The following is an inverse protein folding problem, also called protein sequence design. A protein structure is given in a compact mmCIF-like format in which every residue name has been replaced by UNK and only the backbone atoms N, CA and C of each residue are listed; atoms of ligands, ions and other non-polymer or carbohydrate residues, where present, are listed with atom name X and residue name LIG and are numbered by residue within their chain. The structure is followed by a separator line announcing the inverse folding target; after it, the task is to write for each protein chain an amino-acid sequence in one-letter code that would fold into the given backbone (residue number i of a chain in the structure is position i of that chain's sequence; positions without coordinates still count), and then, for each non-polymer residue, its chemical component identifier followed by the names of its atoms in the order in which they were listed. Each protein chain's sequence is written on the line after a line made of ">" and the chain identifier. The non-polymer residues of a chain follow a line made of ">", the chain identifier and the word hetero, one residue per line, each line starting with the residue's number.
data_IF_016468629227
#
_entry.id   IF_016468629227
#
_cell.length_a   1.000
_cell.length_b   1.000
_cell.length_c   1.000
_cell.angle_alpha   90.00
_cell.angle_beta   90.00
_cell.angle_gamma   90.00
#
_symmetry.space_group_name_H-M   'P 1'
#
loop_
_entity.id
_entity.type
_entity.pdbx_description
1 polymer ?
#
# COMPACT_ATOMS: atom_id res chain seq x y z
N UNK A 1 -13.31 24.04 9.83
CA UNK A 1 -12.18 23.73 10.80
C UNK A 1 -12.73 23.87 12.45
N UNK A 2 -12.92 22.39 12.79
CA UNK A 2 -13.09 22.23 14.47
C UNK A 2 -12.03 23.07 15.58
N UNK A 3 -12.66 23.59 16.24
CA UNK A 3 -11.98 24.50 17.49
C UNK A 3 -10.80 24.00 18.06
N UNK A 4 -10.71 22.65 17.59
CA UNK A 4 -9.60 21.69 18.21
C UNK A 4 -7.77 22.12 18.36
N UNK A 5 -7.44 22.91 17.49
CA UNK A 5 -5.94 22.87 16.87
C UNK A 5 -5.98 24.70 16.84
N UNK A 6 -6.29 25.54 18.04
CA UNK A 6 -5.65 26.82 17.98
C UNK A 6 -4.01 26.65 17.86
N UNK A 7 -3.07 27.28 17.56
CA UNK A 7 -1.94 27.36 17.36
C UNK A 7 -1.42 27.78 19.07
N UNK A 8 -0.66 26.81 19.67
CA UNK A 8 -0.36 27.37 20.58
C UNK A 8 0.67 28.90 21.00
N UNK A 9 1.33 28.61 19.95
CA UNK A 9 2.54 29.87 20.42
C UNK A 9 2.32 30.81 18.83
N UNK A 10 1.33 31.03 18.30
CA UNK A 10 0.90 31.29 16.61
C UNK A 10 1.55 30.87 16.20
N UNK A 11 1.23 31.38 14.47
CA UNK A 11 1.76 30.61 13.14
C UNK A 11 3.02 32.14 12.86
N UNK A 12 3.77 31.86 12.37
CA UNK A 12 4.42 30.17 11.78
C UNK A 12 4.99 29.34 12.90
N UNK A 13 5.40 29.78 14.05
CA UNK A 13 6.06 29.21 15.16
C UNK A 13 5.60 28.09 15.71
N UNK A 14 4.00 27.55 16.10
CA UNK A 14 3.17 26.30 15.80
C UNK A 14 3.81 25.46 15.19
N UNK A 15 4.21 25.67 13.70
CA UNK A 15 4.25 25.07 12.78
C UNK A 15 6.25 24.54 12.43
N UNK A 16 7.09 25.44 12.80
CA UNK A 16 8.48 25.11 12.91
C UNK A 16 8.47 24.18 14.12
N UNK A 17 7.63 24.61 15.23
CA UNK A 17 8.29 23.70 16.11
C UNK A 17 7.49 22.16 15.96
N UNK A 18 6.36 21.66 15.66
CA UNK A 18 5.87 21.31 15.50
C UNK A 18 6.35 20.03 14.25
N UNK A 19 7.00 20.85 13.30
CA UNK A 19 8.20 20.25 12.23
C UNK A 19 9.15 19.94 12.50
N UNK A 20 9.97 20.51 13.72
CA UNK A 20 10.82 20.34 14.12
C UNK A 20 11.19 18.94 14.88
N UNK A 21 9.96 18.91 15.75
CA UNK A 21 9.60 17.86 17.05
C UNK A 21 9.12 16.54 15.79
N UNK A 22 8.71 16.64 15.02
CA UNK A 22 8.27 15.57 14.12
C UNK A 22 9.39 14.86 13.24
N UNK A 23 9.93 15.70 12.65
CA UNK A 23 11.29 15.62 12.28
C UNK A 23 12.13 14.86 13.14
N UNK A 24 12.45 15.06 14.23
CA UNK A 24 13.71 14.74 15.19
C UNK A 24 12.98 13.28 15.77
N UNK A 25 11.67 13.17 15.58
CA UNK A 25 11.07 11.66 16.08
C UNK A 25 10.82 11.24 14.94
N UNK A 26 10.82 11.09 13.75
CA UNK A 26 11.01 10.33 12.36
C UNK A 26 12.56 10.19 12.50
N UNK A 27 13.57 10.82 12.36
CA UNK A 27 15.37 10.92 12.40
C UNK A 27 15.23 9.32 13.30
N UNK A 28 15.02 10.05 15.00
CA UNK A 28 14.93 8.61 15.41
C UNK A 28 14.50 7.56 15.58
N UNK A 29 13.38 7.54 15.00
CA UNK A 29 12.44 5.90 15.02
C UNK A 29 13.06 5.49 13.69
N UNK A 30 13.69 5.63 12.12
CA UNK A 30 14.04 5.66 11.53
C UNK A 30 15.24 5.23 11.92
N UNK A 31 16.18 6.10 12.97
CA UNK A 31 17.47 5.11 13.47
C UNK A 31 17.45 4.27 14.06
N UNK A 32 16.80 3.66 15.14
CA UNK A 32 16.13 2.94 15.90
C UNK A 32 16.03 1.52 15.02
N UNK A 33 14.77 1.67 13.80
CA UNK A 33 14.76 0.77 13.90
C UNK A 33 14.76 0.75 11.90
N UNK A 34 15.44 0.97 11.30
CA UNK A 34 15.53 1.44 10.08
C UNK A 34 16.87 1.37 9.23
N UNK A 35 17.99 2.28 10.06
CA UNK A 35 18.97 2.76 9.43
C UNK A 35 19.83 1.37 9.63
N UNK A 36 20.49 0.78 8.48
CA UNK A 36 21.66 -0.09 8.86
C UNK A 36 22.72 -0.22 9.79
N UNK A 37 22.97 0.87 10.34
CA UNK A 37 23.96 1.58 11.28
C UNK A 37 23.35 1.49 12.74
N UNK A 38 21.97 1.40 12.79
CA UNK A 38 20.94 1.04 14.12
C UNK A 38 20.82 -0.02 14.76
N UNK A 39 20.48 -0.40 15.80
CA UNK A 39 20.38 -1.31 16.52
C UNK A 39 19.27 -2.15 15.98
N UNK A 40 18.50 -1.59 15.50
CA UNK A 40 17.42 -2.95 14.87
C UNK A 40 17.30 -3.57 13.82
N UNK A 41 17.82 -3.10 12.98
CA UNK A 41 18.37 -3.09 11.32
C UNK A 41 17.15 -3.85 10.24
N UNK A 42 15.94 -3.21 10.97
CA UNK A 42 14.78 -4.04 10.24
C UNK A 42 14.00 -3.98 8.89
N UNK A 43 14.87 -2.79 8.09
CA UNK A 43 14.74 -2.61 7.11
C UNK A 43 15.70 -3.27 6.09
N UNK A 44 14.70 -3.29 4.67
CA UNK A 44 13.56 -3.08 4.64
C UNK A 44 12.42 -4.14 5.53
N UNK A 45 12.45 -5.08 5.70
CA UNK A 45 11.42 -6.30 5.87
C UNK A 45 11.75 -6.60 7.60
N UNK A 46 11.23 -6.23 8.29
CA UNK A 46 9.25 -6.34 8.61
C UNK A 46 9.52 -4.57 8.50
N UNK A 47 10.36 -3.85 8.65
CA UNK A 47 9.89 -2.69 9.10
C UNK A 47 8.91 -1.83 7.99
N UNK A 48 9.18 -2.08 6.94
CA UNK A 48 8.12 -2.04 5.66
C UNK A 48 6.76 -1.99 5.83
N UNK A 49 6.34 -3.74 5.96
CA UNK A 49 5.19 -4.15 6.04
C UNK A 49 4.75 -3.63 7.58
N UNK A 50 4.88 -3.50 8.11
CA UNK A 50 4.47 -2.72 9.51
C UNK A 50 3.93 -1.41 9.41
N UNK A 51 5.23 -0.69 8.64
CA UNK A 51 4.96 0.90 8.59
C UNK A 51 3.39 0.98 7.48
N UNK A 52 3.29 -0.18 6.34
CA UNK A 52 2.02 0.21 5.63
C UNK A 52 1.20 -0.51 6.47
N UNK A 53 1.06 -1.68 6.59
CA UNK A 53 -0.42 -2.20 7.73
C UNK A 53 -0.66 -0.96 8.63
N UNK A 54 0.34 -0.37 9.02
CA UNK A 54 0.01 0.85 10.24
C UNK A 54 -0.68 1.76 9.61
N UNK A 55 -0.46 2.25 8.28
CA UNK A 55 -1.07 3.49 7.71
C UNK A 55 -2.76 3.08 7.21
N UNK A 56 -2.44 1.37 6.75
CA UNK A 56 -3.60 1.21 6.26
C UNK A 56 -4.63 1.38 7.82
N UNK A 57 -4.29 0.64 8.80
CA UNK A 57 -5.43 0.56 10.03
C UNK A 57 -5.84 1.86 10.35
N UNK A 58 -4.83 2.95 10.24
CA UNK A 58 -4.70 4.45 10.77
C UNK A 58 -5.95 5.30 9.60
N UNK A 59 -5.99 4.59 8.49
CA UNK A 59 -7.50 5.12 7.21
C UNK A 59 -8.49 4.21 7.68
N UNK A 60 -8.40 2.79 8.41
CA UNK A 60 -9.95 2.51 9.07
C UNK A 60 -9.93 3.21 10.31
N UNK A 61 -9.37 3.53 11.06
CA UNK A 61 -9.55 4.43 12.16
C UNK A 61 -10.05 5.85 12.21
N UNK A 62 -9.43 6.05 11.20
CA UNK A 62 -10.11 7.75 11.00
C UNK A 62 -10.60 7.88 10.16
N UNK A 63 -11.27 7.63 8.81
CA UNK A 63 -11.69 7.53 7.54
C UNK A 63 -12.70 6.80 7.83
N UNK A 64 -13.14 5.77 8.26
CA UNK A 64 -14.01 4.65 8.13
C UNK A 64 -14.96 4.22 9.54
N UNK A 65 -14.30 4.55 10.47
CA UNK A 65 -14.65 4.51 11.76
C UNK A 65 -15.02 5.93 12.40
N UNK A 66 -14.30 6.91 11.85
CA UNK A 66 -14.78 7.96 12.97
C UNK A 66 -14.30 8.31 14.04
N UNK A 67 -13.05 7.73 14.04
CA UNK A 67 -12.32 7.87 15.55
C UNK A 67 -13.10 6.92 16.48
N UNK A 68 -14.06 5.88 16.34
CA UNK A 68 -15.21 5.16 17.43
C UNK A 68 -14.05 4.46 18.33
N UNK A 69 -14.30 4.29 19.37
CA UNK A 69 -14.86 4.56 20.13
C UNK A 69 -14.44 6.00 21.00
N UNK A 70 -13.01 6.22 20.33
CA UNK A 70 -12.29 7.40 21.20
C UNK A 70 -12.50 8.61 20.66
N UNK A 71 -13.67 9.31 19.82
CA UNK A 71 -14.36 10.36 19.29
C UNK A 71 -13.95 11.41 20.19
N UNK A 72 -14.62 11.29 21.24
CA UNK A 72 -15.07 12.17 22.57
C UNK A 72 -13.72 12.32 23.07
N UNK A 73 -12.32 11.98 23.04
CA UNK A 73 -10.69 11.87 23.66
C UNK A 73 -10.47 13.51 23.48
N UNK A 74 -10.28 14.44 24.58
CA UNK A 74 -9.25 15.48 24.11
C UNK A 74 -7.94 14.83 23.64
N UNK A 75 -7.44 16.04 23.35
CA UNK A 75 -5.92 16.11 23.00
C UNK A 75 -5.01 15.89 24.21
N UNK A 76 -3.86 15.62 23.80
CA UNK A 76 -3.05 14.24 23.56
C UNK A 76 -3.57 13.30 23.77
N UNK A 77 -4.50 13.27 24.49
CA UNK A 77 -4.67 11.58 25.08
C UNK A 77 -5.45 10.79 23.61
N UNK A 78 -6.10 11.48 23.34
CA UNK A 78 -6.96 11.06 21.95
C UNK A 78 -5.61 10.48 20.98
N UNK A 79 -4.88 11.15 20.69
CA UNK A 79 -3.54 10.61 19.59
C UNK A 79 -2.70 9.66 20.65
N UNK A 80 -2.35 9.85 21.66
CA UNK A 80 -1.91 8.66 22.35
C UNK A 80 -2.53 7.37 22.11
N UNK A 81 -3.98 7.09 22.46
CA UNK A 81 -4.97 5.97 22.41
C UNK A 81 -5.10 5.27 21.05
N UNK A 82 -5.05 6.62 20.34
CA UNK A 82 -5.25 6.08 18.76
C UNK A 82 -4.22 5.39 18.27
N UNK A 83 -3.00 5.53 18.66
CA UNK A 83 -1.72 5.41 18.26
C UNK A 83 -1.34 3.90 18.93
N UNK A 84 -1.88 3.98 19.75
CA UNK A 84 -1.60 2.53 20.77
C UNK A 84 -2.60 1.83 20.35
N UNK A 85 -3.85 1.83 19.87
CA UNK A 85 -4.48 1.09 19.37
C UNK A 85 -4.55 0.71 17.91
N UNK A 86 -4.02 1.68 16.99
CA UNK A 86 -3.22 1.51 15.69
C UNK A 86 -2.34 0.34 15.59
N UNK A 87 -1.47 0.12 16.91
CA UNK A 87 0.05 -0.08 16.98
C UNK A 87 -0.71 -2.01 17.15
N UNK A 88 -1.70 -2.50 18.37
CA UNK A 88 -2.14 -3.50 18.15
C UNK A 88 -3.22 -4.25 17.43
N UNK A 89 -3.78 -3.06 16.73
CA UNK A 89 -4.89 -3.88 15.40
C UNK A 89 -3.94 -4.25 14.42
N UNK A 90 -2.67 -3.37 14.39
CA UNK A 90 -1.97 -3.64 12.90
C UNK A 90 -1.02 -4.83 13.55
N UNK A 91 -0.83 -5.38 14.92
CA UNK A 91 -0.01 -6.57 14.93
C UNK A 91 -1.06 -7.66 14.57
N UNK A 92 -2.46 -7.51 15.47
CA UNK A 92 -3.24 -8.76 15.26
C UNK A 92 -4.21 -8.93 13.68
N UNK A 93 -3.54 -8.12 12.66
CA UNK A 93 -4.33 -7.71 11.38
C UNK A 93 -3.21 -8.97 10.96
N UNK A 94 -1.49 -8.68 10.75
CA UNK A 94 -0.53 -8.97 10.32
C UNK A 94 -0.65 -10.49 10.94
N UNK A 95 -0.33 -10.93 12.14
CA UNK A 95 -0.15 -12.05 12.81
C UNK A 95 -1.45 -12.97 13.05
N UNK A 96 -2.63 -12.58 12.80
CA UNK A 96 -3.56 -13.22 12.98
C UNK A 96 -4.26 -13.45 12.08
N UNK A 97 -5.09 -12.20 11.59
CA UNK A 97 -5.41 -11.89 9.90
C UNK A 97 -5.22 -13.04 8.59
N UNK A 98 -3.50 -12.04 8.66
CA UNK A 98 -2.76 -12.70 7.53
C UNK A 98 -1.96 -13.80 7.70
N UNK A 99 -1.33 -13.74 8.65
CA UNK A 99 -0.19 -15.21 9.28
C UNK A 99 -1.25 -16.53 9.56
N UNK A 100 -2.16 -16.63 10.08
CA UNK A 100 -2.85 -17.49 10.94
C UNK A 100 -4.54 -18.13 10.22
N UNK A 101 -5.28 -16.73 9.79
CA UNK A 101 -6.70 -17.12 9.00
C UNK A 101 -6.17 -17.17 7.52
N UNK A 102 -5.95 -16.49 6.96
CA UNK A 102 -5.52 -16.47 5.06
C UNK A 102 -4.15 -17.47 4.95
N UNK A 103 -3.31 -17.32 6.18
CA UNK A 103 -2.40 -18.44 5.68
C UNK A 103 -2.71 -19.70 5.41
N UNK A 104 -3.57 -20.07 6.07
CA UNK A 104 -3.96 -21.16 6.01
C UNK A 104 -4.22 -21.86 4.60
N UNK A 105 -4.74 -20.90 3.80
CA UNK A 105 -5.66 -21.19 2.24
C UNK A 105 -4.14 -20.50 1.47
N UNK A 106 -3.20 -19.25 1.93
CA UNK A 106 -2.77 -18.94 1.26
C UNK A 106 -1.08 -18.77 1.58
N UNK A 107 -0.31 -19.85 1.89
CA UNK A 107 0.82 -19.73 2.47
C UNK A 107 1.89 -18.56 2.17
N UNK A 108 2.04 -17.55 0.89
CA UNK A 108 2.26 -16.94 0.53
C UNK A 108 2.27 -15.57 1.05
N UNK A 109 1.04 -15.45 2.20
CA UNK A 109 0.47 -14.67 2.69
C UNK A 109 1.21 -14.78 4.31
N UNK A 110 1.57 -15.68 4.52
CA UNK A 110 2.17 -16.12 6.38
C UNK A 110 3.80 -16.46 5.88
N UNK A 111 4.35 -15.65 6.58
CA UNK A 111 5.80 -15.84 7.02
C UNK A 111 6.57 -16.74 7.63
N UNK A 112 5.16 -17.37 8.69
CA UNK A 112 5.55 -18.26 9.76
C UNK A 112 4.90 -19.63 8.88
N UNK A 113 4.11 -19.89 7.96
CA UNK A 113 4.23 -21.23 7.14
C UNK A 113 4.97 -20.79 6.56
N UNK A 114 5.78 -20.15 5.83
CA UNK A 114 6.74 -20.22 4.91
C UNK A 114 8.25 -20.47 5.49
N UNK A 115 8.53 -20.11 6.54
CA UNK A 115 9.84 -20.34 7.58
C UNK A 115 9.34 -21.80 7.98
N UNK A 116 8.51 -22.46 8.19
CA UNK A 116 7.72 -24.06 8.95
C UNK A 116 7.93 -24.72 7.57
N UNK A 117 7.73 -24.61 6.36
CA UNK A 117 8.17 -25.38 5.35
C UNK A 117 9.44 -25.82 5.21
N UNK A 118 10.09 -24.35 4.79
CA UNK A 118 11.29 -24.65 4.88
C UNK A 118 12.36 -25.51 5.67
N UNK A 119 11.81 -24.94 7.01
CA UNK A 119 12.61 -25.88 8.22
C UNK A 119 12.04 -26.94 7.67
N UNK A 120 10.94 -27.71 7.64
CA UNK A 120 10.17 -28.81 7.31
C UNK A 120 10.80 -29.53 6.15
N UNK A 121 11.92 -28.96 5.58
CA UNK A 121 12.23 -29.53 4.20
C UNK A 121 10.96 -29.64 3.11
N UNK A 122 10.22 -28.96 3.22
CA UNK A 122 8.84 -29.02 2.07
C UNK A 122 8.81 -28.25 1.45
N UNK A 123 9.44 -26.94 1.09
CA UNK A 123 9.49 -25.95 0.29
C UNK A 123 11.29 -26.41 -0.98
N UNK A 124 9.95 -27.30 -1.42
CA UNK A 124 11.19 -27.45 -2.87
C UNK A 124 11.35 -27.14 -3.75
N UNK A 125 12.35 -26.51 -4.39
CA UNK A 125 12.79 -25.87 -5.94
C UNK A 125 12.79 -26.73 -6.81
N UNK A 126 12.82 -26.19 -7.97
CA UNK A 126 12.38 -26.91 -8.84
C UNK A 126 13.73 -27.70 -9.03
N UNK A 127 13.77 -28.54 -9.57
CA UNK A 127 15.46 -29.76 -9.32
C UNK A 127 15.09 -30.84 -7.87
N UNK A 128 13.98 -30.88 -6.94
CA UNK A 128 13.93 -31.56 -5.99
C UNK A 128 14.29 -31.23 -4.46
N UNK A 129 15.72 -29.68 -4.46
CA UNK A 129 16.00 -29.84 -3.48
C UNK A 129 15.57 -28.93 -2.56
N UNK A 130 15.34 -28.69 -1.73
CA UNK A 130 14.90 -27.99 -0.21
C UNK A 130 15.18 -26.69 -0.63
N UNK A 131 14.62 -26.07 -0.10
CA UNK A 131 14.90 -24.85 -0.02
C UNK A 131 15.04 -24.54 1.79
N UNK A 132 16.39 -23.40 2.19
CA UNK A 132 16.60 -23.40 3.25
C UNK A 132 16.15 -22.20 3.99
N UNK A 133 15.75 -22.27 5.52
CA UNK A 133 15.06 -21.27 6.25
C UNK A 133 15.80 -19.86 5.47
N UNK A 134 17.09 -20.00 6.09
CA UNK A 134 18.12 -18.31 5.65
C UNK A 134 17.67 -18.17 4.46
N UNK A 135 17.49 -18.98 3.46
CA UNK A 135 17.16 -17.98 1.97
C UNK A 135 15.55 -17.63 1.82
N UNK A 136 14.97 -18.96 2.58
CA UNK A 136 13.23 -18.48 2.99
C UNK A 136 13.29 -16.86 3.25
N UNK A 137 13.90 -16.45 4.63
CA UNK A 137 13.76 -15.64 5.46
C UNK A 137 14.24 -13.91 4.28
N UNK A 138 15.45 -14.23 3.91
CA UNK A 138 16.43 -13.28 2.76
C UNK A 138 15.14 -12.84 1.81
N UNK A 139 14.21 -14.10 1.13
CA UNK A 139 12.81 -13.33 0.05
C UNK A 139 11.65 -12.69 0.63
N UNK A 140 11.74 -12.64 1.79
CA UNK A 140 10.45 -11.81 2.29
C UNK A 140 9.11 -12.20 1.53
N UNK A 141 9.17 -12.85 1.38
CA UNK A 141 7.36 -13.00 0.43
C UNK A 141 6.33 -12.77 1.08
N UNK A 142 6.03 -13.42 2.27
CA UNK A 142 5.17 -13.00 3.02
C UNK A 142 5.03 -11.52 3.14
N UNK A 143 6.33 -10.66 3.49
CA UNK A 143 5.92 -9.22 3.76
C UNK A 143 5.80 -8.64 2.78
N UNK A 144 6.22 -8.79 1.54
CA UNK A 144 6.20 -8.41 0.28
C UNK A 144 4.73 -8.32 0.08
N UNK A 145 4.15 -9.09 0.19
CA UNK A 145 2.96 -10.25 -0.84
C UNK A 145 1.60 -9.40 0.64
N UNK A 146 1.97 -9.05 2.01
CA UNK A 146 1.38 -7.93 2.83
C UNK A 146 1.18 -6.36 2.31
N UNK A 147 2.34 -6.00 2.28
CA UNK A 147 2.64 -4.65 1.47
C UNK A 147 1.86 -4.23 -0.06
N UNK A 148 2.16 -5.65 -0.82
CA UNK A 148 1.23 -5.01 -1.95
C UNK A 148 -0.23 -5.43 -1.64
N UNK A 149 -0.71 -5.71 -0.38
CA UNK A 149 -2.17 -5.87 -0.38
C UNK A 149 -2.68 -4.75 0.24
N UNK A 150 -1.53 -3.80 1.16
CA UNK A 150 -1.99 -2.70 1.51
C UNK A 150 -1.94 -1.59 0.26
N UNK A 151 -0.73 -1.65 -0.39
CA UNK A 151 -0.79 -0.75 -1.68
C UNK A 151 -2.15 -0.85 -2.95
N UNK A 152 -2.62 -1.96 -2.54
CA UNK A 152 -3.96 -2.12 -3.25
C UNK A 152 -5.14 -1.78 -1.98
N UNK A 153 -5.10 -1.74 -1.03
CA UNK A 153 -6.19 -1.00 0.17
C UNK A 153 -5.73 0.43 0.35
N UNK A 154 -5.07 0.65 0.18
CA UNK A 154 -4.71 2.06 0.09
C UNK A 154 -5.27 3.18 -1.05
N UNK A 155 -5.80 2.31 -2.19
CA UNK A 155 -6.55 3.02 -2.93
C UNK A 155 -8.04 2.85 -2.70
N UNK A 156 -8.61 1.71 -2.71
CA UNK A 156 -9.83 0.69 -2.22
C UNK A 156 -10.50 1.20 -1.43
N UNK A 157 -10.20 1.50 0.10
CA UNK A 157 -10.78 2.09 1.12
C UNK A 157 -11.01 3.33 0.73
N UNK A 158 -10.32 4.68 0.57
CA UNK A 158 -10.72 5.75 0.32
C UNK A 158 -11.42 5.71 -0.95
N UNK A 159 -11.34 5.18 -2.14
CA UNK A 159 -11.91 5.32 -3.19
C UNK A 159 -13.81 5.65 -3.04
N UNK A 160 -13.89 4.11 -2.33
CA UNK A 160 -15.41 3.69 -1.50
C UNK A 160 -15.82 5.24 -1.24
N UNK A 161 -15.24 6.18 0.09
CA UNK A 161 -15.46 7.51 0.66
C UNK A 161 -15.37 8.85 -0.33
N UNK A 162 -14.22 8.68 -1.17
CA UNK A 162 -14.26 9.84 -1.96
C UNK A 162 -15.05 10.13 -3.39
N UNK A 163 -14.60 9.12 -4.39
CA UNK A 163 -15.60 8.59 -5.39
C UNK A 163 -17.14 8.39 -5.56
N UNK A 164 -17.75 7.24 -4.69
CA UNK A 164 -18.78 7.03 -4.05
C UNK A 164 -19.70 7.40 -2.97
N UNK A 165 -19.15 8.59 -2.68
CA UNK A 165 -20.04 8.87 -1.10
C UNK A 165 -20.22 8.31 -0.66
N UNK A 166 -19.40 7.37 -0.01
CA UNK A 166 -20.13 5.87 1.05
C UNK A 166 -21.05 5.27 0.36
N UNK A 167 -21.52 5.01 -0.92
CA UNK A 167 -22.08 3.92 -1.19
C UNK A 167 -21.69 2.59 -1.12
N UNK A 168 -21.96 1.32 -1.03
CA UNK A 168 -23.82 1.18 -0.30
C UNK A 168 -24.00 1.66 0.89
N UNK A 169 -23.31 1.90 2.10
CA UNK A 169 -23.27 2.38 3.28
C UNK A 169 -24.52 3.02 3.56
N UNK A 170 -23.53 4.64 3.33
CA UNK A 170 -24.54 5.34 3.98
C UNK A 170 -26.14 5.51 3.32
N UNK A 171 -25.99 5.47 2.49
CA UNK A 171 -27.74 5.03 2.19
C UNK A 171 -28.71 4.29 3.27
N UNK A 172 -27.78 3.48 3.63
CA UNK A 172 -28.37 2.60 5.32
C UNK A 172 -28.75 2.91 6.34
N UNK A 173 -28.75 4.41 6.54
CA UNK A 173 -28.76 5.12 7.72
C UNK A 173 -28.17 4.54 9.23
N UNK A 174 -26.76 3.24 8.56
CA UNK A 174 -26.24 2.97 10.10
C UNK A 174 -25.41 3.91 10.46
N UNK A 175 -25.72 3.95 12.36
CA UNK A 175 -24.46 4.93 12.63
C UNK A 175 -23.47 3.92 13.21
N UNK A 176 -22.26 4.80 13.56
CA UNK A 176 -20.91 4.22 13.98
C UNK A 176 -21.68 3.55 15.55
N UNK A 177 -20.64 2.42 15.95
CA UNK A 177 -19.42 1.65 14.77
C UNK A 177 -19.81 1.14 13.47
N UNK A 178 -21.26 0.89 13.44
CA UNK A 178 -22.00 -0.21 12.14
C UNK A 178 -21.80 0.11 11.15
N UNK A 179 -21.80 1.33 10.81
CA UNK A 179 -21.74 2.01 9.51
C UNK A 179 -19.52 1.89 9.03
N UNK A 180 -18.78 2.16 10.15
CA UNK A 180 -17.30 2.13 10.08
C UNK A 180 -17.24 0.58 9.35
N UNK A 181 -17.48 -0.45 10.39
CA UNK A 181 -17.47 -1.92 9.78
C UNK A 181 -17.73 -1.94 8.93
N UNK A 182 -19.18 -1.76 8.28
CA UNK A 182 -19.78 -2.20 6.90
C UNK A 182 -18.79 -1.23 5.94
N UNK A 183 -18.54 -0.18 5.99
CA UNK A 183 -17.00 -0.07 4.90
C UNK A 183 -16.23 -0.54 5.56
N UNK A 184 -15.70 -1.04 6.68
CA UNK A 184 -14.57 -1.87 6.81
C UNK A 184 -14.43 -3.04 5.46
N UNK A 185 -15.76 -3.69 5.83
CA UNK A 185 -15.95 -5.16 5.03
C UNK A 185 -16.46 -4.79 3.38
N UNK A 186 -17.06 -3.77 2.70
CA UNK A 186 -17.01 -3.32 1.64
C UNK A 186 -15.57 -3.39 1.44
N UNK A 187 -15.06 -2.71 1.59
CA UNK A 187 -13.81 -2.13 1.43
C UNK A 187 -12.59 -2.98 1.41
N UNK A 188 -12.78 -4.33 2.18
CA UNK A 188 -12.04 -5.19 2.40
C UNK A 188 -12.40 -6.58 1.12
N UNK A 189 -13.46 -6.60 0.24
CA UNK A 189 -14.23 -7.22 -0.84
C UNK A 189 -13.65 -6.84 -1.92
N UNK A 190 -13.68 -5.31 -2.04
CA UNK A 190 -13.05 -4.29 -3.28
C UNK A 190 -11.56 -4.43 -3.23
N UNK A 191 -10.91 -4.76 -2.12
CA UNK A 191 -9.45 -4.76 -2.17
C UNK A 191 -8.86 -6.53 -2.55
N UNK A 192 -9.40 -6.98 -2.08
CA UNK A 192 -9.47 -8.54 -2.35
C UNK A 192 -9.71 -8.82 -4.11
N UNK A 193 -10.81 -8.02 -4.24
CA UNK A 193 -10.81 -8.08 -6.05
C UNK A 193 -9.82 -8.10 -7.08
N UNK A 194 -9.34 -6.44 -6.38
CA UNK A 194 -8.26 -5.87 -7.15
C UNK A 194 -7.17 -6.51 -6.67
N UNK A 195 -6.56 -7.45 -5.19
CA UNK A 195 -5.93 -8.17 -4.84
C UNK A 195 -5.38 -9.52 -6.05
N UNK A 196 -6.55 -10.23 -5.92
CA UNK A 196 -6.65 -11.18 -6.56
C UNK A 196 -6.46 -11.25 -8.44
N UNK A 197 -6.99 -9.77 -8.96
CA UNK A 197 -6.93 -9.74 -10.14
C UNK A 197 -5.69 -8.90 -10.56
N UNK A 198 -4.70 -8.37 -9.43
CA UNK A 198 -3.10 -7.48 -9.98
C UNK A 198 -2.21 -8.15 -9.15
N UNK A 199 -2.60 -8.49 -8.17
CA UNK A 199 -1.42 -8.94 -6.97
C UNK A 199 -0.98 -10.02 -7.31
N UNK A 200 -1.83 -11.01 -7.25
CA UNK A 200 -1.49 -12.41 -7.03
C UNK A 200 -1.56 -13.61 -8.25
N UNK A 201 -1.21 -13.11 -9.61
CA UNK A 201 -0.65 -13.69 -10.96
C UNK A 201 0.42 -13.38 -10.67
N UNK A 202 1.38 -12.30 -10.26
CA UNK A 202 2.59 -12.23 -9.94
C UNK A 202 3.14 -13.42 -9.23
N UNK A 203 2.38 -13.65 -8.01
CA UNK A 203 3.00 -14.94 -6.65
C UNK A 203 2.56 -16.14 -7.35
N UNK A 204 1.74 -16.32 -8.46
CA UNK A 204 1.82 -17.55 -9.10
C UNK A 204 3.01 -17.61 -10.47
N UNK A 205 3.41 -16.52 -10.79
CA UNK A 205 4.91 -16.17 -11.56
C UNK A 205 5.78 -16.68 -10.17
N UNK A 206 6.21 -16.09 -9.49
CA UNK A 206 7.30 -16.04 -8.66
C UNK A 206 7.16 -17.84 -7.89
N UNK A 207 6.16 -18.15 -7.77
CA UNK A 207 6.06 -19.56 -7.47
C UNK A 207 5.77 -20.19 -8.04
N UNK A 208 5.40 -20.41 -9.34
CA UNK A 208 5.89 -20.96 -10.19
C UNK A 208 7.60 -21.09 -10.74
N UNK A 209 8.05 -20.14 -10.64
CA UNK A 209 9.41 -20.26 -10.98
C UNK A 209 10.46 -20.74 -9.53
N UNK A 210 9.97 -20.00 -8.64
CA UNK A 210 10.92 -20.81 -7.04
C UNK A 210 11.18 -22.00 -7.01
N UNK A 211 9.54 -22.33 -6.90
CA UNK A 211 9.06 -23.45 -5.95
C UNK A 211 8.74 -24.77 -7.24
N UNK A 212 8.66 -24.64 -8.31
CA UNK A 212 8.26 -25.16 -9.66
C UNK A 212 6.92 -25.37 -9.92
N UNK A 213 5.67 -24.96 -8.52
CA UNK A 213 4.80 -25.57 -9.06
C UNK A 213 3.76 -24.35 -7.97
N UNK A 214 2.46 -24.23 -8.87
CA UNK A 214 2.22 -22.67 -8.59
C UNK A 214 0.58 -23.13 -8.55
N UNK A 215 0.03 -24.03 -7.47
CA UNK A 215 -1.18 -24.76 -7.69
C UNK A 215 -2.73 -23.37 -7.54
N UNK A 216 -3.39 -23.30 -8.51
CA UNK A 216 -4.15 -22.25 -8.00
C UNK A 216 -3.98 -20.72 -8.54
N UNK A 217 -2.88 -20.81 -8.82
CA UNK A 217 -2.37 -18.97 -9.13
C UNK A 217 -2.27 -19.38 -10.55
N UNK A 218 -2.95 -18.03 -11.40
CA UNK A 218 -2.51 -17.58 -12.58
C UNK A 218 -1.15 -16.67 -12.76
N UNK A 219 -0.87 -16.95 -13.87
CA UNK A 219 0.03 -16.02 -13.91
C UNK A 219 -0.02 -14.49 -14.36
N UNK A 220 0.89 -13.54 -14.73
CA UNK A 220 0.88 -12.20 -14.49
C UNK A 220 -0.04 -12.00 -16.01
N UNK A 221 -1.44 -11.49 -16.60
CA UNK A 221 -2.09 -11.21 -17.31
C UNK A 221 -1.48 -10.25 -18.39
N UNK A 222 -0.87 -9.25 -17.57
CA UNK A 222 -0.44 -7.62 -18.55
C UNK A 222 1.38 -8.03 -18.71
N UNK A 223 1.57 -9.01 -18.39
CA UNK A 223 3.24 -8.93 -19.41
C UNK A 223 3.44 -8.44 -20.55
N UNK A 224 2.15 -8.54 -21.69
CA UNK A 224 2.14 -8.46 -22.85
C UNK A 224 1.63 -6.91 -23.43
N UNK A 225 1.19 -6.08 -21.86
CA UNK A 225 0.48 -4.71 -22.76
C UNK A 225 2.16 -3.82 -22.46
N UNK A 226 2.76 -4.22 -21.47
CA UNK A 226 4.10 -3.29 -21.20
C UNK A 226 5.26 -3.92 -21.17
N UNK A 227 5.60 -4.90 -21.69
CA UNK A 227 6.87 -5.56 -21.79
C UNK A 227 7.70 -6.24 -20.67
N UNK A 228 6.41 -6.29 -19.43
CA UNK A 228 6.97 -7.10 -18.26
C UNK A 228 5.76 -7.44 -17.58
N UNK A 229 6.17 -8.93 -16.48
CA UNK A 229 5.26 -9.55 -15.97
C UNK A 229 5.80 -9.06 -14.62
N UNK A 230 6.32 -8.40 -14.46
CA UNK A 230 6.65 -7.90 -12.65
C UNK A 230 5.67 -6.79 -12.69
N UNK A 231 5.22 -7.28 -10.90
CA UNK A 231 4.82 -6.27 -10.04
C UNK A 231 4.64 -5.10 -10.35
N UNK A 232 5.88 -4.43 -10.57
CA UNK A 232 6.64 -2.80 -10.04
C UNK A 232 5.89 -2.27 -11.47
N UNK A 233 4.90 -2.93 -12.12
CA UNK A 233 3.91 -2.53 -13.01
C UNK A 233 2.71 -2.11 -12.37
N UNK A 234 2.06 -2.82 -11.55
CA UNK A 234 0.93 -2.32 -10.65
C UNK A 234 1.06 -1.11 -9.74
N UNK A 235 2.42 -1.21 -9.73
CA UNK A 235 3.26 -0.25 -8.26
C UNK A 235 3.27 0.73 -9.08
N UNK A 236 3.67 1.13 -10.29
CA UNK A 236 3.56 2.25 -10.88
C UNK A 236 2.23 2.66 -10.89
N UNK A 237 1.55 2.54 -11.96
CA UNK A 237 0.27 3.01 -12.17
C UNK A 237 -0.74 3.14 -11.02
N UNK A 238 -0.34 2.07 -10.40
CA UNK A 238 -1.39 2.25 -9.22
C UNK A 238 -1.20 2.97 -7.86
N UNK A 239 -0.11 3.38 -7.49
CA UNK A 239 0.74 4.89 -6.70
C UNK A 239 -0.37 6.20 -7.52
N UNK A 240 0.08 6.32 -8.88
CA UNK A 240 -0.34 7.39 -9.59
C UNK A 240 -1.85 7.49 -9.48
N UNK A 241 -2.63 6.31 -9.67
CA UNK A 241 -4.19 6.11 -9.00
C UNK A 241 -4.76 6.34 -7.67
N UNK A 242 -3.51 6.37 -6.94
CA UNK A 242 -3.59 6.90 -5.17
C UNK A 242 -3.86 8.47 -5.53
N UNK A 243 -2.67 9.09 -5.68
CA UNK A 243 -1.69 10.52 -5.94
C UNK A 243 -3.25 10.85 -6.73
N UNK A 244 -3.94 10.56 -8.02
CA UNK A 244 -5.21 11.16 -8.34
C UNK A 244 -6.12 10.94 -7.53
N UNK A 245 -6.67 10.02 -6.90
CA UNK A 245 -7.66 9.96 -6.11
C UNK A 245 -7.60 10.97 -4.77
N UNK A 246 -6.54 10.81 -4.12
CA UNK A 246 -5.92 11.74 -3.17
C UNK A 246 -5.58 13.67 -3.39
N UNK A 247 -5.35 13.98 -4.66
CA UNK A 247 -5.67 14.90 -5.66
C UNK A 247 -6.70 15.64 -5.64
N UNK A 248 -7.75 14.17 -5.78
CA UNK A 248 -9.23 14.62 -6.34
C UNK A 248 -10.25 15.26 -4.70
N UNK A 249 -9.83 14.10 -3.66
CA UNK A 249 -10.26 14.96 -2.55
C UNK A 249 -9.80 16.44 -2.23
N UNK A 250 -8.10 16.70 -1.88
CA UNK A 250 -7.61 17.63 -1.24
C UNK A 250 -7.40 18.86 -2.07
N UNK A 251 -7.23 18.48 -3.49
CA UNK A 251 -6.74 20.00 -4.19
C UNK A 251 -7.83 19.88 -5.47
N UNK A 252 -8.42 19.82 -6.17
CA UNK A 252 -9.27 19.69 -7.18
C UNK A 252 -10.89 19.78 -6.34
N UNK A 253 -10.89 19.14 -5.11
CA UNK A 253 -12.38 19.43 -4.84
C UNK A 253 -13.28 19.17 -5.08
N UNK A 254 -13.05 17.72 -5.61
CA UNK A 254 -14.18 16.53 -6.12
C UNK A 254 -14.01 16.90 -7.66
N UNK A 255 -13.59 17.71 -8.16
CA UNK A 255 -13.41 18.48 -9.77
C UNK A 255 -12.59 17.02 -10.95
N UNK A 256 -12.97 16.95 -11.87
CA UNK A 256 -14.09 17.02 -12.87
C UNK A 256 -15.23 16.29 -12.53
N UNK A 257 -15.06 15.04 -11.36
CA UNK A 257 -16.31 14.15 -11.13
C UNK A 257 -17.69 14.89 -10.79
N UNK A 258 -17.43 16.12 -10.04
CA UNK A 258 -18.49 16.83 -9.56
C UNK A 258 -19.58 17.31 -10.51
N UNK A 259 -19.14 17.29 -11.94
CA UNK A 259 -19.93 17.53 -13.04
C UNK A 259 -20.96 16.82 -13.55
N UNK A 260 -20.48 14.90 -12.91
CA UNK A 260 -21.35 13.91 -13.33
C UNK A 260 -22.68 13.60 -12.89
N UNK A 261 -23.69 13.63 -13.60
CA UNK A 261 -24.86 14.27 -13.02
C UNK A 261 -25.73 12.78 -12.55
N UNK A 262 -24.92 11.65 -12.43
CA UNK A 262 -25.39 10.62 -12.48
C UNK A 262 -25.48 10.09 -11.41
N UNK A 263 -26.30 9.01 -10.38
CA UNK A 263 -26.68 8.72 -9.76
C UNK A 263 -25.02 7.51 -9.13
N UNK A 264 -25.17 7.34 -7.77
CA UNK A 264 -24.49 6.27 -6.91
C UNK A 264 -24.75 4.72 -7.89
N UNK A 265 -24.22 3.99 -8.11
CA UNK A 265 -22.86 3.64 -8.29
C UNK A 265 -22.11 4.35 -9.59
N UNK A 266 -23.29 4.62 -10.30
CA UNK A 266 -22.45 4.83 -11.68
C UNK A 266 -21.35 6.20 -11.63
N UNK A 267 -21.73 6.84 -10.87
CA UNK A 267 -20.92 8.06 -10.95
C UNK A 267 -19.91 7.75 -10.48
N UNK A 268 -19.77 7.04 -9.23
CA UNK A 268 -18.15 6.33 -8.97
C UNK A 268 -17.67 5.75 -9.58
N UNK A 269 -18.40 4.41 -10.31
CA UNK A 269 -17.46 4.00 -11.19
C UNK A 269 -16.99 4.29 -12.24
N UNK A 270 -17.15 5.50 -13.17
CA UNK A 270 -16.95 6.73 -14.22
C UNK A 270 -16.01 7.33 -13.34
N UNK A 271 -15.84 7.94 -12.56
CA UNK A 271 -14.88 8.73 -11.96
C UNK A 271 -13.72 7.79 -11.21
N UNK A 272 -13.77 7.03 -10.83
CA UNK A 272 -12.79 5.73 -10.30
C UNK A 272 -11.91 5.24 -12.27
N UNK A 273 -12.90 5.14 -13.13
CA UNK A 273 -11.85 4.88 -14.53
C UNK A 273 -11.68 5.58 -14.80
N UNK A 274 -12.04 7.29 -14.50
CA UNK A 274 -11.15 8.54 -14.55
C UNK A 274 -9.95 8.44 -14.25
N UNK A 275 -10.21 8.34 -12.82
CA UNK A 275 -8.77 8.31 -11.81
C UNK A 275 -7.63 7.18 -12.29
N UNK A 276 -8.39 5.97 -12.70
CA UNK A 276 -7.18 4.96 -13.28
C UNK A 276 -6.54 5.51 -14.58
N UNK A 277 -7.83 6.13 -15.37
CA UNK A 277 -7.10 6.76 -16.73
C UNK A 277 -5.73 7.75 -16.52
N UNK A 278 -6.11 8.78 -15.52
CA UNK A 278 -5.01 9.36 -14.98
C UNK A 278 -3.79 9.05 -14.53
N UNK A 279 -4.27 8.03 -13.47
CA UNK A 279 -2.84 7.55 -13.08
C UNK A 279 -1.88 6.36 -14.10
N UNK A 280 -2.46 6.01 -14.58
CA UNK A 280 -1.99 5.51 -15.70
C UNK A 280 -1.55 5.79 -16.78
N UNK A 281 -1.45 7.51 -17.24
CA UNK A 281 -1.17 8.18 -18.17
C UNK A 281 0.18 9.52 -17.48
N UNK A 282 -0.12 9.76 -16.08
CA UNK A 282 0.68 9.75 -15.20
C UNK A 282 2.11 8.78 -15.22
N UNK A 283 1.61 7.50 -14.92
CA UNK A 283 3.08 6.88 -15.09
C UNK A 283 3.47 6.76 -16.27
N UNK A 284 2.87 6.60 -17.68
CA UNK A 284 3.74 6.38 -18.59
C UNK A 284 4.72 7.65 -19.12
N UNK A 285 4.04 8.67 -18.75
CA UNK A 285 4.70 10.05 -18.52
C UNK A 285 6.23 10.17 -17.59
N UNK A 286 5.74 9.07 -16.64
CA UNK A 286 6.78 9.50 -15.72
C UNK A 286 8.03 8.01 -16.53
N UNK A 287 7.38 6.99 -16.91
CA UNK A 287 8.88 5.83 -17.16
C UNK A 287 9.02 6.49 -18.97
N UNK A 288 8.88 7.26 -19.51
CA UNK A 288 9.48 7.81 -20.87
C UNK A 288 9.74 9.22 -20.83
N UNK A 289 10.15 10.01 -19.21
CA UNK A 289 10.67 11.42 -18.62
C UNK A 289 11.71 10.89 -18.07
N UNK A 290 12.00 9.47 -17.59
CA UNK A 290 12.89 8.74 -16.30
C UNK A 290 14.46 9.16 -17.05
N UNK A 291 14.14 8.31 -18.39
CA UNK A 291 15.34 8.14 -18.79
C UNK A 291 16.29 9.85 -19.30
N UNK A 292 15.37 10.31 -19.04
CA UNK A 292 16.24 12.09 -19.59
C UNK A 292 17.17 12.63 -18.37
N UNK A 293 16.67 11.87 -17.55
CA UNK A 293 17.75 12.26 -16.50
C UNK A 293 18.41 11.44 -15.61
N UNK A 294 18.17 9.95 -16.03
CA UNK A 294 19.89 9.05 -15.60
C UNK A 294 20.59 8.86 -16.57
N UNK A 295 22.01 8.86 -16.24
CA UNK A 295 22.88 8.73 -17.10
C UNK A 295 22.88 7.77 -17.53
N UNK A 296 23.52 7.50 -19.12
CA UNK A 296 23.35 6.48 -19.59
C UNK A 296 24.14 5.35 -19.37
N UNK A 297 25.30 5.54 -18.61
CA UNK A 297 26.31 4.29 -18.02
C UNK A 297 25.25 3.55 -17.18
N UNK A 298 24.13 4.10 -16.19
CA UNK A 298 22.84 3.43 -15.03
C UNK A 298 22.02 2.85 -16.39
N UNK A 299 21.88 3.25 -17.50
CA UNK A 299 20.72 2.66 -18.23
C UNK A 299 21.41 1.46 -18.77
N UNK A 300 22.83 1.66 -19.58
CA UNK A 300 23.75 0.52 -20.06
C UNK A 300 23.22 -1.03 -19.07
N UNK A 301 24.38 0.05 -17.57
CA UNK A 301 24.11 -1.43 -16.91
C UNK A 301 22.44 -2.00 -16.50
N UNK A 302 21.77 -1.34 -16.37
CA UNK A 302 20.29 -1.47 -16.12
C UNK A 302 19.82 -3.06 -17.78
N UNK A 303 19.96 -2.14 -18.62
CA UNK A 303 20.06 -3.21 -19.52
C UNK A 303 20.40 -4.46 -19.99
N UNK A 304 21.81 -4.37 -19.37
CA UNK A 304 22.80 -5.60 -19.39
C UNK A 304 22.36 -6.46 -18.17
N UNK A 305 21.90 -5.76 -17.06
CA UNK A 305 21.58 -6.38 -15.74
C UNK A 305 20.42 -8.15 -16.11
N UNK A 306 19.59 -7.92 -17.09
CA UNK A 306 18.76 -8.92 -17.01
C UNK A 306 18.27 -9.31 -18.60
N UNK A 307 17.61 -10.32 -19.52
CA UNK A 307 17.73 -10.33 -20.33
C UNK A 307 16.47 -9.69 -20.93
N UNK A 308 16.12 -8.76 -21.49
CA UNK A 308 15.00 -8.05 -22.47
C UNK A 308 14.92 -6.98 -22.28
N UNK A 309 16.14 -6.77 -21.45
CA UNK A 309 15.92 -5.21 -20.68
C UNK A 309 15.10 -5.03 -19.34
N UNK A 310 15.02 -6.40 -18.90
CA UNK A 310 13.56 -6.64 -17.97
C UNK A 310 14.01 -5.78 -16.54
N UNK A 311 15.27 -5.56 -16.17
CA UNK A 311 15.64 -5.16 -15.17
C UNK A 311 15.57 -3.68 -15.35
N UNK A 312 15.78 -2.98 -16.67
CA UNK A 312 15.64 -1.57 -17.19
C UNK A 312 13.61 -1.21 -16.64
N UNK A 313 13.30 -2.21 -17.45
CA UNK A 313 11.84 -1.95 -17.39
C UNK A 313 11.12 -1.83 -15.43
N UNK A 314 11.45 -3.05 -15.31
CA UNK A 314 11.50 -2.93 -13.26
C UNK A 314 11.74 -2.03 -13.13
N UNK A 315 12.98 -1.29 -13.12
CA UNK A 315 13.74 0.19 -12.65
C UNK A 315 12.93 1.26 -13.38
N UNK A 316 12.35 1.40 -14.19
CA UNK A 316 11.06 2.90 -14.72
C UNK A 316 9.76 2.46 -14.20
N UNK A 317 9.24 1.65 -14.27
CA UNK A 317 8.24 1.35 -13.78
C UNK A 317 7.96 1.68 -11.64
N UNK A 318 9.37 1.30 -10.96
CA UNK A 318 9.29 0.98 -9.79
C UNK A 318 9.53 2.77 -9.35
N UNK A 319 10.62 3.14 -10.52
CA UNK A 319 10.52 4.53 -9.49
C UNK A 319 9.79 5.06 -10.68
N UNK A 320 8.58 5.36 -11.49
CA UNK A 320 7.96 5.90 -11.43
C UNK A 320 6.77 5.77 -9.79
N UNK A 321 6.32 4.72 -9.11
CA UNK A 321 5.72 4.79 -8.10
C UNK A 321 6.45 5.40 -7.27
N UNK A 322 7.47 5.53 -6.83
CA UNK A 322 8.37 6.18 -6.04
C UNK A 322 8.21 7.40 -6.42
N UNK A 323 8.13 8.17 -7.10
CA UNK A 323 8.10 9.76 -7.45
C UNK A 323 6.66 10.01 -7.40
N UNK A 324 5.49 8.88 -7.23
CA UNK A 324 3.98 9.08 -6.96
C UNK A 324 3.94 9.28 -5.85
N UNK A 325 4.71 8.09 -4.78
CA UNK A 325 5.36 8.36 -3.58
C UNK A 325 5.48 9.54 -2.56
N UNK A 326 6.65 10.22 -3.57
CA UNK A 326 7.59 11.64 -2.91
C UNK A 326 5.85 12.82 -3.12
N UNK A 327 4.68 12.24 -4.16
CA UNK A 327 4.09 13.42 -4.29
C UNK A 327 2.97 13.26 -3.36
N UNK A 328 3.26 12.51 -2.41
CA UNK A 328 1.68 11.94 -1.46
C UNK A 328 2.05 13.10 0.15
N UNK A 329 3.70 13.63 -0.21
CA UNK A 329 3.79 14.20 1.13
C UNK A 329 3.56 15.40 1.46
N UNK A 330 3.07 16.46 0.52
CA UNK A 330 2.47 17.58 0.68
C UNK A 330 0.95 17.32 0.73
N UNK A 331 0.18 16.12 0.49
CA UNK A 331 -0.96 16.13 1.36
C UNK A 331 -1.45 15.43 2.78
N UNK A 332 0.05 14.70 3.45
CA UNK A 332 -0.42 13.83 4.31
C UNK A 332 -0.05 15.13 5.20
N UNK A 333 0.52 16.43 4.93
CA UNK A 333 0.87 17.34 5.91
C UNK A 333 -0.05 18.49 6.38
N UNK A 334 -1.93 18.21 5.84
CA UNK A 334 -2.41 19.20 5.37
C UNK A 334 -3.03 18.81 6.11
#
# INVERSE_FOLDING_TARGET
>A
MSDHAKPRFGQPLTGIISFVVFLLLGLATWFLFSDPRGPGKLFPYPFVMYLAVMILVGLWQHMLLGDWPFAKLRQPLKGVVLTVVNFAVTLFVIHVVFYRIFGLGFNFLSQVNLDELARTGQAILPGGKALSLETMQAKHFAQSALVSFVLIGFFTYPVVTILFAKWPIRPSNLEQPQAGFAELGWGSLVTLFFFVTLIVPFWGEVYGKTLGTSIGMNTPWWGKINGTGHLHWVFGWWEWAIIALFMTANVWRGKPWSKIGLPQPLKGLISMIGVFAIGYAMALLCVTIIPLWIGADTIAKLKAAAPNDAEYLRFLWYHAAEIAGFMLIPFLVW
#
